data_IF_795506889651
#
_entry.id   IF_795506889651
#
_cell.length_a   1.000
_cell.length_b   1.000
_cell.length_c   1.000
_cell.angle_alpha   90.00
_cell.angle_beta   90.00
_cell.angle_gamma   90.00
#
_symmetry.space_group_name_H-M   'P 1'
#
loop_
_entity.id
_entity.type
_entity.pdbx_description
1 polymer ?
#
# COMPACT_ATOMS: atom_id res chain seq x y z
N UNK A 1 -5.19 63.33 50.68
CA UNK A 1 -4.63 63.47 49.66
C UNK A 1 -4.06 62.10 49.37
N UNK A 2 -4.13 61.67 48.77
CA UNK A 2 -3.38 59.73 48.25
C UNK A 2 -2.88 59.32 49.03
N UNK A 3 -2.77 58.06 49.30
CA UNK A 3 -1.71 56.82 48.42
C UNK A 3 -2.23 55.21 49.36
N UNK A 4 -3.33 54.72 48.84
CA UNK A 4 -2.88 53.55 47.69
C UNK A 4 -2.53 52.10 48.27
N UNK A 5 -3.61 51.27 48.49
CA UNK A 5 -3.60 50.12 49.59
C UNK A 5 -2.94 48.91 48.54
N UNK A 6 -1.67 48.37 48.75
CA UNK A 6 -1.29 47.00 47.81
C UNK A 6 -2.36 46.37 48.23
N UNK A 7 -3.16 45.67 47.13
CA UNK A 7 -3.57 44.35 47.12
C UNK A 7 -2.53 43.20 46.85
N UNK A 8 -2.33 42.36 47.68
CA UNK A 8 -1.78 41.26 47.70
C UNK A 8 -2.45 40.05 46.76
N UNK A 9 -2.32 39.64 44.89
CA UNK A 9 -2.63 38.83 44.90
C UNK A 9 -2.96 37.78 45.15
N UNK A 10 -3.20 36.73 45.37
CA UNK A 10 -3.49 35.35 45.85
C UNK A 10 -3.08 34.90 44.50
N UNK A 11 -2.03 34.12 43.87
CA UNK A 11 -1.98 33.50 42.93
C UNK A 11 -2.86 32.36 42.91
N UNK A 12 -3.39 31.48 42.35
CA UNK A 12 -4.07 30.26 42.90
C UNK A 12 -3.20 29.59 41.66
N UNK A 13 -2.66 28.80 42.04
CA UNK A 13 -1.90 27.78 40.97
C UNK A 13 -2.94 26.63 41.00
N UNK A 14 -3.71 26.67 39.64
CA UNK A 14 -4.24 25.51 39.54
C UNK A 14 -3.78 24.75 38.54
N UNK A 15 -3.29 23.83 39.64
CA UNK A 15 -2.15 22.52 38.99
C UNK A 15 -3.60 21.52 38.12
N UNK A 16 -3.78 21.51 36.69
CA UNK A 16 -4.44 20.64 35.99
C UNK A 16 -3.68 19.31 36.13
N UNK A 17 -4.25 18.50 36.48
CA UNK A 17 -3.72 16.86 36.62
C UNK A 17 -3.43 16.66 35.17
N UNK A 18 -2.10 16.61 34.75
CA UNK A 18 -1.26 15.47 33.08
C UNK A 18 -2.37 14.65 33.24
N UNK A 19 -3.44 15.05 32.08
CA UNK A 19 -4.10 13.21 31.60
C UNK A 19 -2.40 12.66 31.24
N UNK A 20 -2.40 11.90 31.14
CA UNK A 20 -1.32 10.89 31.24
C UNK A 20 -2.11 10.12 29.86
N UNK A 21 -1.84 9.90 28.89
CA UNK A 21 -1.61 9.47 27.72
C UNK A 21 -1.98 8.37 27.78
N UNK A 22 -2.88 7.40 27.93
CA UNK A 22 -2.49 5.97 27.90
C UNK A 22 -1.96 5.77 26.27
N UNK A 23 -0.87 5.73 25.96
CA UNK A 23 -0.69 5.88 24.56
C UNK A 23 -0.96 3.97 24.52
N UNK A 24 -1.92 3.38 23.49
CA UNK A 24 -2.34 2.22 23.20
C UNK A 24 -0.82 1.44 22.67
N UNK A 25 -0.32 0.76 23.18
CA UNK A 25 0.55 -0.26 22.29
C UNK A 25 -0.19 -0.62 20.54
N UNK A 26 1.05 0.30 19.99
CA UNK A 26 1.32 0.14 18.46
C UNK A 26 0.86 -1.21 18.22
N UNK A 27 -0.35 -1.57 17.39
CA UNK A 27 -0.35 -3.10 17.04
C UNK A 27 0.83 -3.34 15.88
N UNK A 28 0.88 -4.70 16.74
CA UNK A 28 2.13 -5.96 15.96
C UNK A 28 1.42 -6.07 14.70
N UNK A 29 2.06 -5.46 14.00
CA UNK A 29 2.01 -5.71 12.37
C UNK A 29 3.20 -6.81 12.15
N UNK A 30 2.52 -7.94 11.47
CA UNK A 30 3.79 -8.97 10.81
C UNK A 30 3.76 -9.03 9.84
N UNK A 31 4.87 -8.86 8.86
CA UNK A 31 4.88 -8.85 7.49
C UNK A 31 4.90 -10.53 7.17
N UNK A 32 5.09 -11.12 6.38
CA UNK A 32 5.44 -12.27 5.75
C UNK A 32 6.94 -12.45 5.33
N UNK A 33 7.93 -13.31 5.58
CA UNK A 33 9.71 -13.33 5.22
C UNK A 33 9.44 -12.95 3.68
N UNK A 34 10.08 -13.10 2.79
CA UNK A 34 10.75 -12.97 1.97
C UNK A 34 11.01 -14.84 1.22
N UNK A 35 10.47 -15.39 0.14
CA UNK A 35 10.80 -16.48 -0.41
C UNK A 35 11.76 -16.72 -1.07
N UNK A 36 11.07 -17.79 -1.33
CA UNK A 36 12.48 -17.93 -3.03
C UNK A 36 11.53 -17.13 -4.51
N UNK A 37 12.16 -17.03 -5.51
CA UNK A 37 11.51 -15.65 -6.26
C UNK A 37 10.91 -16.45 -7.42
N UNK A 38 9.42 -15.28 -7.68
CA UNK A 38 8.47 -16.23 -8.21
C UNK A 38 9.19 -16.52 -9.78
N UNK A 39 8.80 -17.85 -10.34
CA UNK A 39 9.26 -17.94 -11.51
C UNK A 39 8.28 -17.56 -13.04
N UNK A 40 8.70 -17.54 -13.98
CA UNK A 40 8.08 -16.70 -15.29
C UNK A 40 7.16 -17.95 -15.54
N UNK A 41 6.65 -19.08 -15.27
CA UNK A 41 4.91 -20.04 -15.30
C UNK A 41 4.27 -19.08 -14.16
N UNK A 42 4.03 -18.91 -13.31
CA UNK A 42 3.62 -18.47 -11.82
C UNK A 42 3.24 -17.34 -12.45
N UNK A 43 4.33 -16.38 -12.84
CA UNK A 43 4.47 -14.97 -13.24
C UNK A 43 2.64 -14.83 -14.60
N UNK A 44 3.06 -16.04 -15.35
CA UNK A 44 1.77 -15.74 -16.33
C UNK A 44 0.58 -16.05 -16.17
N UNK A 45 0.74 -17.30 -14.83
CA UNK A 45 -0.88 -17.25 -14.05
C UNK A 45 -1.35 -16.47 -13.46
N UNK A 46 -0.50 -15.50 -13.07
CA UNK A 46 -0.82 -13.94 -12.03
C UNK A 46 -1.32 -13.30 -13.22
N UNK A 47 -0.74 -12.88 -14.63
CA UNK A 47 -1.26 -12.23 -15.22
C UNK A 47 -2.75 -12.90 -16.18
N UNK A 48 -2.24 -13.93 -16.84
CA UNK A 48 -3.13 -14.71 -16.99
C UNK A 48 -5.09 -14.35 -15.89
N UNK A 49 -4.93 -14.57 -14.78
CA UNK A 49 -6.05 -14.44 -13.95
C UNK A 49 -6.29 -12.39 -13.85
N UNK A 50 -5.24 -11.96 -13.39
CA UNK A 50 -5.76 -9.93 -14.00
C UNK A 50 -6.22 -9.93 -15.19
N UNK A 51 -6.07 -10.34 -16.44
CA UNK A 51 -6.58 -9.97 -17.53
C UNK A 51 -7.86 -10.56 -17.98
N UNK A 52 -8.60 -11.59 -17.15
CA UNK A 52 -9.33 -12.65 -17.46
C UNK A 52 -10.50 -11.38 -16.20
N UNK A 53 -10.33 -10.98 -15.29
CA UNK A 53 -10.73 -9.92 -13.90
C UNK A 53 -10.92 -8.94 -15.11
N UNK A 54 -9.89 -8.10 -15.14
CA UNK A 54 -10.21 -7.26 -16.08
C UNK A 54 -10.94 -7.10 -17.42
N UNK A 55 -11.16 -7.97 -18.58
CA UNK A 55 -11.96 -8.53 -19.19
C UNK A 55 -13.51 -8.28 -19.40
N UNK A 56 -13.33 -9.15 -17.99
CA UNK A 56 -14.55 -9.82 -17.34
C UNK A 56 -15.70 -8.55 -16.92
N UNK A 57 -15.10 -6.91 -16.17
CA UNK A 57 -15.50 -6.14 -16.24
C UNK A 57 -15.46 -4.84 -16.94
N UNK A 58 -14.68 -5.27 -18.15
CA UNK A 58 -14.64 -4.25 -19.12
C UNK A 58 -13.38 -3.32 -18.97
N UNK A 59 -12.53 -3.55 -18.80
CA UNK A 59 -11.51 -2.45 -17.80
C UNK A 59 -10.07 -2.38 -18.63
N UNK A 60 -9.29 -2.10 -19.26
CA UNK A 60 -8.38 -1.87 -19.88
C UNK A 60 -6.82 -1.61 -19.12
N UNK A 61 -6.73 -2.64 -18.49
CA UNK A 61 -5.20 -2.30 -17.50
C UNK A 61 -3.81 -2.63 -17.95
N UNK A 62 -2.94 -1.81 -17.55
CA UNK A 62 -1.60 -2.74 -17.39
C UNK A 62 -2.03 -3.29 -15.96
N UNK A 63 -0.61 -4.83 -16.16
CA UNK A 63 -0.17 -5.77 -15.05
C UNK A 63 1.05 -5.63 -15.08
N UNK A 64 1.52 -5.60 -13.91
CA UNK A 64 3.04 -5.71 -13.94
C UNK A 64 3.45 -6.91 -12.70
N UNK A 65 4.14 -7.85 -13.15
CA UNK A 65 4.74 -9.22 -11.97
C UNK A 65 6.34 -8.77 -12.00
N UNK A 66 6.44 -8.42 -10.17
CA UNK A 66 7.78 -8.31 -10.45
C UNK A 66 8.47 -9.30 -8.72
N UNK A 67 9.71 -9.98 -9.24
CA UNK A 67 10.41 -10.30 -7.93
C UNK A 67 10.19 -9.31 -7.15
N UNK A 68 11.04 -9.92 -5.76
CA UNK A 68 10.48 -9.35 -4.24
C UNK A 68 11.97 -8.05 -4.19
N UNK A 69 12.69 -8.35 -4.90
CA UNK A 69 13.58 -7.08 -5.04
C UNK A 69 13.08 -5.84 -5.99
N UNK A 70 11.64 -6.12 -6.64
CA UNK A 70 11.21 -4.98 -7.50
C UNK A 70 11.52 -5.01 -8.69
N UNK A 71 12.74 -5.95 -9.27
CA UNK A 71 12.86 -6.93 -10.62
C UNK A 71 11.63 -6.93 -11.12
N UNK A 72 11.71 -6.92 -12.79
CA UNK A 72 10.41 -7.09 -13.62
C UNK A 72 10.30 -9.06 -13.92
N UNK A 73 9.56 -9.77 -13.72
CA UNK A 73 9.54 -10.62 -14.11
C UNK A 73 8.91 -10.77 -15.63
N UNK A 74 7.45 -10.17 -15.21
CA UNK A 74 6.79 -9.96 -16.50
C UNK A 74 5.43 -8.94 -16.66
N UNK A 75 4.97 -8.55 -17.73
CA UNK A 75 4.12 -7.60 -17.68
C UNK A 75 3.11 -7.48 -19.24
N UNK A 76 1.83 -6.99 -18.77
CA UNK A 76 1.38 -6.93 -19.86
C UNK A 76 0.58 -6.08 -20.15
N UNK A 77 -0.10 -5.07 -21.39
CA UNK A 77 -0.73 -3.45 -21.25
C UNK A 77 -1.84 -3.83 -22.60
N UNK A 78 -3.11 -3.73 -21.87
CA UNK A 78 -4.45 -4.22 -22.44
C UNK A 78 -4.51 -2.94 -23.66
N UNK A 79 -5.01 -3.10 -25.11
CA UNK A 79 -4.97 -1.93 -26.03
C UNK A 79 -5.85 -0.78 -25.30
N UNK A 80 -5.47 0.50 -25.87
CA UNK A 80 -6.47 1.23 -25.19
C UNK A 80 -5.81 2.09 -23.40
N UNK A 81 -5.20 1.33 -22.83
CA UNK A 81 -5.04 1.51 -21.51
C UNK A 81 -4.18 2.91 -21.44
N UNK A 82 -3.87 3.88 -20.89
CA UNK A 82 -3.24 5.27 -20.25
C UNK A 82 -2.30 4.81 -20.36
N UNK A 83 -1.49 5.34 -20.88
CA UNK A 83 0.09 5.23 -21.10
C UNK A 83 1.06 5.39 -20.01
N UNK A 84 0.22 6.34 -19.19
CA UNK A 84 1.10 6.78 -17.53
C UNK A 84 0.46 5.73 -16.72
N UNK A 85 -0.06 4.88 -17.12
CA UNK A 85 -0.38 3.40 -16.38
C UNK A 85 0.88 2.75 -16.46
N UNK A 86 1.68 2.51 -17.66
CA UNK A 86 2.97 1.56 -16.77
C UNK A 86 3.60 2.44 -15.94
N UNK A 87 3.95 3.64 -15.54
CA UNK A 87 4.97 3.67 -14.42
C UNK A 87 3.97 3.70 -13.05
N UNK A 88 2.74 3.67 -12.96
CA UNK A 88 1.95 3.70 -11.92
C UNK A 88 1.69 2.06 -11.76
N UNK A 89 1.63 1.00 -12.62
CA UNK A 89 1.77 -0.13 -12.48
C UNK A 89 3.03 -0.69 -11.83
N UNK A 90 4.08 -0.28 -12.27
CA UNK A 90 5.18 -0.57 -12.09
C UNK A 90 5.34 -0.31 -10.39
N UNK A 91 5.26 1.10 -10.18
CA UNK A 91 5.69 1.57 -8.49
C UNK A 91 4.67 0.76 -8.01
N UNK A 92 3.42 0.57 -7.93
CA UNK A 92 3.14 -0.47 -7.60
C UNK A 92 2.65 -1.98 -7.07
N UNK A 93 3.93 -2.51 -8.02
CA UNK A 93 4.15 -3.90 -8.09
C UNK A 93 5.34 -3.95 -7.17
N UNK A 94 6.59 -3.00 -7.28
CA UNK A 94 7.54 -2.39 -6.43
C UNK A 94 7.09 -1.97 -5.21
N UNK A 95 6.38 -1.24 -5.06
CA UNK A 95 5.61 -0.76 -3.51
C UNK A 95 5.46 -2.25 -2.75
N UNK A 96 4.55 -3.17 -3.09
CA UNK A 96 4.23 -4.21 -2.56
C UNK A 96 5.23 -4.86 -2.51
N UNK A 97 6.27 -5.71 -3.37
CA UNK A 97 6.61 -6.20 -3.04
C UNK A 97 7.78 -5.89 -1.63
N UNK A 98 8.79 -4.86 -2.03
CA UNK A 98 10.02 -3.80 -1.17
C UNK A 98 9.40 -3.63 0.06
N UNK A 99 7.93 -3.40 0.42
CA UNK A 99 7.56 -3.39 2.04
C UNK A 99 6.57 -4.23 2.55
N UNK A 100 6.25 -5.53 1.43
CA UNK A 100 5.69 -6.64 1.91
C UNK A 100 4.55 -6.71 2.46
N UNK A 101 3.55 -5.43 1.69
CA UNK A 101 2.11 -5.43 2.12
C UNK A 101 1.57 -4.57 0.71
N UNK A 102 0.00 -4.65 0.60
CA UNK A 102 -0.27 -4.23 -0.28
C UNK A 102 -0.66 -2.78 -0.33
N UNK A 103 -0.48 -2.19 -1.68
CA UNK A 103 -0.34 -0.92 -1.74
C UNK A 103 -1.36 -0.20 -1.51
N UNK A 104 -2.80 -0.49 -0.94
CA UNK A 104 -4.30 -0.35 -0.36
C UNK A 104 -3.80 0.10 1.49
N UNK A 105 -2.79 -0.39 2.08
CA UNK A 105 -2.26 -0.01 2.99
C UNK A 105 -1.73 1.57 3.30
N UNK A 106 -0.77 1.65 2.40
CA UNK A 106 -0.32 3.03 2.17
C UNK A 106 -1.25 3.81 1.67
N UNK A 107 -2.61 3.84 1.15
CA UNK A 107 -2.84 4.55 0.46
C UNK A 107 -3.98 4.97 1.83
N UNK A 108 -4.67 4.28 2.14
CA UNK A 108 -5.26 4.16 3.51
C UNK A 108 -4.72 5.10 4.74
N UNK A 109 -3.08 4.69 4.64
CA UNK A 109 -2.16 5.22 5.46
C UNK A 109 -2.08 7.67 5.35
N UNK A 110 -2.31 7.37 3.99
CA UNK A 110 -2.05 8.63 3.44
C UNK A 110 -3.69 9.46 3.40
N UNK A 111 -4.62 8.85 3.47
CA UNK A 111 -6.06 9.18 3.98
C UNK A 111 -6.28 9.47 5.34
N UNK A 112 -5.62 8.62 6.31
CA UNK A 112 -5.54 9.23 7.39
C UNK A 112 -4.54 10.28 8.09
N UNK A 113 -4.01 10.80 7.33
CA UNK A 113 -3.03 12.03 7.69
C UNK A 113 -1.34 11.32 7.52
N UNK A 114 -0.96 10.44 6.93
CA UNK A 114 0.21 9.46 7.77
C UNK A 114 0.78 9.85 6.44
N UNK A 115 2.15 10.41 5.89
CA UNK A 115 2.32 10.93 4.53
C UNK A 115 3.81 10.52 4.37
N UNK A 116 3.73 9.69 5.57
CA UNK A 116 5.70 8.78 5.77
C UNK A 116 5.61 8.28 4.50
N UNK A 117 4.53 7.38 3.90
CA UNK A 117 4.74 6.69 2.76
C UNK A 117 5.05 7.39 1.26
N UNK A 118 5.02 8.92 1.30
CA UNK A 118 5.44 9.76 0.29
C UNK A 118 6.83 9.75 0.58
N UNK A 119 7.49 10.06 1.71
CA UNK A 119 9.05 10.15 1.96
C UNK A 119 9.60 8.83 1.63
N UNK A 120 9.01 7.89 1.58
CA UNK A 120 9.66 6.45 1.13
C UNK A 120 10.04 6.29 -0.39
N UNK A 121 9.18 6.77 -1.24
CA UNK A 121 8.90 6.81 -2.26
C UNK A 121 7.88 5.78 -3.19
N UNK A 122 7.15 5.16 -1.84
CA UNK A 122 6.46 4.36 -1.93
C UNK A 122 4.85 4.74 -3.21
N UNK A 123 4.73 4.26 -3.94
CA UNK A 123 3.42 4.30 -4.48
C UNK A 123 1.60 3.96 -3.81
N UNK A 124 1.36 4.70 -2.89
CA UNK A 124 0.23 4.96 -1.85
C UNK A 124 -1.27 4.94 -2.83
N UNK A 125 -1.29 4.10 -3.97
CA UNK A 125 -2.44 3.84 -4.54
C UNK A 125 -2.96 2.34 -5.10
N UNK A 126 -4.05 1.60 -4.58
CA UNK A 126 -4.31 0.97 -4.48
C UNK A 126 -4.13 0.20 -6.01
N UNK A 127 -3.93 -1.08 -5.93
CA UNK A 127 -3.72 -1.84 -6.85
C UNK A 127 -2.40 -2.59 -7.38
N UNK A 128 -1.57 -2.67 -5.84
CA UNK A 128 -0.33 -3.74 -5.98
C UNK A 128 -0.77 -4.78 -4.77
N UNK A 129 -0.35 -5.78 -4.84
CA UNK A 129 -0.87 -6.91 -4.30
C UNK A 129 0.48 -8.26 -4.17
N UNK A 130 0.42 -8.62 -2.85
CA UNK A 130 1.60 -9.76 -2.82
C UNK A 130 1.16 -11.00 -3.76
N UNK A 131 2.22 -11.81 -3.94
CA UNK A 131 2.21 -13.10 -4.38
C UNK A 131 3.36 -13.69 -3.31
N UNK A 132 1.74 -14.54 -2.60
CA UNK A 132 2.81 -15.75 -1.69
C UNK A 132 2.31 -16.90 -1.56
N UNK A 133 3.86 -17.45 -1.52
CA UNK A 133 3.97 -18.70 -1.74
C UNK A 133 4.24 -19.94 -0.59
N UNK A 134 3.59 -20.63 -0.02
CA UNK A 134 4.10 -21.27 1.38
C UNK A 134 4.41 -20.22 2.99
N UNK A 135 3.07 -19.19 2.60
CA UNK A 135 3.49 -18.14 3.60
C UNK A 135 4.37 -17.05 2.91
N UNK A 136 5.29 -17.26 2.15
CA UNK A 136 6.31 -16.20 1.96
C UNK A 136 5.75 -15.47 0.75
N UNK A 137 7.01 -14.30 0.99
CA UNK A 137 6.64 -13.45 -0.58
C UNK A 137 7.74 -13.60 -1.80
N UNK A 138 7.25 -14.28 -2.37
CA UNK A 138 8.16 -14.47 -3.84
C UNK A 138 7.56 -13.76 -4.65
N UNK A 139 7.01 -12.79 -4.50
CA UNK A 139 6.99 -11.67 -5.46
C UNK A 139 5.92 -10.55 -5.18
N UNK A 140 5.38 -9.11 -6.12
CA UNK A 140 4.30 -8.97 -6.60
C UNK A 140 3.39 -8.37 -7.32
N UNK A 141 2.47 -8.00 -7.71
CA UNK A 141 1.84 -7.72 -8.88
C UNK A 141 1.31 -6.19 -8.61
N UNK A 142 1.57 -5.08 -9.35
CA UNK A 142 0.64 -4.01 -9.56
C UNK A 142 -0.13 -4.20 -11.04
N UNK A 143 -1.43 -3.28 -10.92
CA UNK A 143 -2.33 -3.31 -11.83
C UNK A 143 -2.63 -1.81 -11.80
N UNK A 144 -2.74 -0.84 -13.26
CA UNK A 144 -3.30 -0.05 -13.43
C UNK A 144 -3.73 0.49 -14.91
N UNK A 145 -4.95 0.88 -14.25
CA UNK A 145 -5.53 1.85 -15.92
C UNK A 145 -7.29 1.91 -15.71
N UNK A 146 -7.21 1.60 -14.35
CA UNK A 146 -8.82 1.91 -14.18
C UNK A 146 -9.23 3.10 -12.67
N UNK A 147 -10.26 2.61 -12.16
CA UNK A 147 -9.79 3.45 -10.29
C UNK A 147 -8.99 2.29 -9.37
N UNK A 148 -8.71 3.18 -8.33
CA UNK A 148 -7.83 2.37 -7.71
C UNK A 148 -8.28 0.77 -6.64
N UNK A 149 -9.79 1.12 -7.18
CA UNK A 149 -10.60 0.06 -6.59
C UNK A 149 -10.56 -1.17 -7.41
N UNK A 150 -11.05 -0.71 -8.26
CA UNK A 150 -10.74 -1.81 -9.55
C UNK A 150 -9.43 -1.96 -9.99
N UNK A 151 -8.49 -1.40 -10.04
CA UNK A 151 -7.00 -1.87 -9.97
C UNK A 151 -6.27 -2.94 -8.32
N UNK A 152 -6.98 -2.67 -7.52
CA UNK A 152 -7.43 -3.50 -6.46
C UNK A 152 -7.77 -4.99 -6.45
N UNK A 153 -8.98 -4.96 -7.34
CA UNK A 153 -9.89 -6.01 -7.65
C UNK A 153 -9.09 -6.97 -8.47
N UNK A 154 -8.78 -6.69 -9.27
CA UNK A 154 -7.80 -7.25 -10.34
C UNK A 154 -6.70 -7.64 -10.12
N UNK A 155 -5.71 -6.81 -9.19
CA UNK A 155 -4.26 -7.48 -8.84
C UNK A 155 -4.50 -8.64 -7.64
N UNK A 156 -5.54 -8.35 -6.63
CA UNK A 156 -6.18 -9.34 -5.88
C UNK A 156 -6.61 -11.03 -6.35
N UNK A 157 -7.61 -10.72 -7.49
CA UNK A 157 -7.95 -11.61 -8.15
C UNK A 157 -6.75 -12.47 -8.91
N UNK A 158 -5.35 -11.79 -9.57
CA UNK A 158 -4.45 -11.97 -9.82
C UNK A 158 -3.38 -12.65 -8.90
N UNK A 159 -3.29 -12.39 -7.44
CA UNK A 159 -2.47 -12.99 -5.99
C UNK A 159 -3.08 -14.08 -5.77
N UNK A 160 -4.81 -14.52 -6.15
CA UNK A 160 -5.44 -15.39 -5.46
C UNK A 160 -5.13 -16.54 -6.02
N UNK A 161 -4.90 -16.53 -7.62
CA UNK A 161 -4.68 -17.58 -9.07
C UNK A 161 -3.35 -17.91 -8.67
N UNK A 162 -2.22 -17.78 -7.64
CA UNK A 162 -1.05 -17.60 -6.91
C UNK A 162 -0.43 -18.60 -5.57
N UNK A 163 -1.68 -17.83 -4.92
CA UNK A 163 -1.98 -18.47 -3.62
C UNK A 163 -1.23 -20.30 -3.39
N UNK A 164 -0.55 -20.86 -3.16
CA UNK A 164 -0.83 -22.22 -2.81
C UNK A 164 0.34 -22.24 -1.73
#
# INVERSE_FOLDING_TARGET
>A
MKRLAILVAAALTVTAPALAQTQTPAPTVTYPGYGRVINLAEAKTALAAAEAEARKNGWNVVVIVVEPTGALVAAEKMDGTQYGSIDVATGKAETAARFRRPTAAFQQAVKDGNLNSIFTGAMALEGGELLIIDGQVVGAIGVSGATAAQDGQVARAAAAAVLK
#
